data_IF_627115707862
#
_entry.id   IF_627115707862
#
_cell.length_a   1.000
_cell.length_b   1.000
_cell.length_c   1.000
_cell.angle_alpha   90.00
_cell.angle_beta   90.00
_cell.angle_gamma   90.00
#
_symmetry.space_group_name_H-M   'P 1'
#
loop_
_entity.id
_entity.type
_entity.pdbx_description
1 polymer ?
#
# COMPACT_ATOMS: atom_id res chain seq x y z
N UNK A 1 -17.75 5.50 29.57
CA UNK A 1 -17.00 6.46 29.20
C UNK A 1 -15.60 6.35 27.89
N UNK A 2 -15.56 6.63 27.22
CA UNK A 2 -14.46 6.51 26.29
C UNK A 2 -13.12 6.51 26.97
N UNK A 3 -12.20 5.95 26.85
CA UNK A 3 -10.98 5.24 27.47
C UNK A 3 -10.01 6.56 26.60
N UNK A 4 -9.63 7.08 26.97
CA UNK A 4 -8.48 8.67 27.14
C UNK A 4 -7.31 7.63 27.02
N UNK A 5 -6.68 7.86 25.85
CA UNK A 5 -5.34 7.36 25.15
C UNK A 5 -4.50 8.35 24.74
N UNK A 6 -3.50 8.94 25.55
CA UNK A 6 -2.35 9.93 25.29
C UNK A 6 -1.16 9.13 25.06
N UNK A 7 -0.51 9.29 23.79
CA UNK A 7 1.00 8.83 22.79
C UNK A 7 1.55 10.10 22.71
N UNK A 8 2.75 10.10 23.15
CA UNK A 8 3.86 10.79 22.93
C UNK A 8 5.44 10.65 22.84
N UNK A 9 6.09 11.41 21.77
CA UNK A 9 7.31 11.24 21.92
C UNK A 9 8.19 12.06 21.41
N UNK A 10 9.40 12.41 21.63
CA UNK A 10 10.38 13.70 21.46
C UNK A 10 10.88 13.17 19.94
N UNK A 11 11.64 14.24 19.31
CA UNK A 11 12.50 14.52 18.63
C UNK A 11 14.15 13.94 18.52
N UNK A 12 14.33 13.77 19.97
CA UNK A 12 15.53 13.42 20.36
C UNK A 12 15.62 13.03 21.97
N UNK A 13 16.59 12.76 21.84
CA UNK A 13 16.22 11.71 23.27
C UNK A 13 16.98 12.70 24.22
N UNK A 14 17.65 13.37 24.55
CA UNK A 14 18.14 14.77 25.01
C UNK A 14 18.88 15.88 24.30
N UNK A 15 18.61 16.80 24.90
CA UNK A 15 19.41 18.24 24.20
C UNK A 15 20.26 19.12 25.17
N UNK A 16 20.94 19.69 24.46
CA UNK A 16 21.92 21.05 25.80
C UNK A 16 21.10 22.24 25.92
N UNK A 17 21.84 22.99 27.08
CA UNK A 17 20.91 23.94 26.94
C UNK A 17 21.14 25.14 25.96
N UNK A 18 20.39 25.88 25.20
CA UNK A 18 19.46 26.15 23.96
C UNK A 18 19.26 25.47 22.70
N UNK A 19 19.38 24.87 23.21
CA UNK A 19 19.05 23.54 21.83
C UNK A 19 17.66 23.52 22.50
N UNK A 20 16.75 22.92 21.00
CA UNK A 20 15.47 22.77 21.05
C UNK A 20 14.97 21.26 20.95
N UNK A 21 13.79 20.54 21.66
CA UNK A 21 13.41 19.50 21.72
C UNK A 21 11.58 19.62 21.39
N UNK A 22 11.25 19.05 20.40
CA UNK A 22 9.77 18.91 19.84
C UNK A 22 9.52 17.83 20.45
N UNK A 23 8.07 17.50 21.11
CA UNK A 23 6.73 16.71 21.93
C UNK A 23 6.17 16.50 20.33
N UNK A 24 6.00 15.44 20.30
CA UNK A 24 4.91 14.89 18.71
C UNK A 24 4.26 14.09 19.90
N UNK A 25 2.91 14.27 20.06
CA UNK A 25 1.52 14.12 21.15
C UNK A 25 0.41 13.60 20.37
N UNK A 26 -0.31 12.19 20.63
CA UNK A 26 -1.21 11.89 19.94
C UNK A 26 -1.93 12.08 20.81
N UNK A 27 -3.84 12.22 20.86
CA UNK A 27 -4.38 11.81 21.63
C UNK A 27 -5.86 11.59 21.02
N UNK A 28 -6.19 10.44 21.92
CA UNK A 28 -7.59 9.85 21.15
C UNK A 28 -8.84 9.45 22.89
N UNK A 29 -9.75 10.53 22.17
CA UNK A 29 -11.00 10.42 23.39
C UNK A 29 -10.58 11.67 24.10
N UNK A 30 -10.00 12.64 23.77
CA UNK A 30 -9.68 14.52 24.40
C UNK A 30 -9.10 14.81 23.16
N UNK A 31 -9.59 16.37 23.57
CA UNK A 31 -8.70 17.33 22.77
C UNK A 31 -7.91 18.31 23.35
N UNK A 32 -7.56 18.13 24.65
CA UNK A 32 -6.37 18.92 25.75
C UNK A 32 -5.56 18.19 26.05
N UNK A 33 -4.90 18.24 26.17
CA UNK A 33 -3.90 17.65 27.76
C UNK A 33 -2.97 18.70 27.94
N UNK A 34 -2.69 17.92 29.73
CA UNK A 34 -2.16 19.36 30.55
C UNK A 34 -0.38 18.82 30.28
N UNK A 35 0.02 19.67 30.12
CA UNK A 35 1.75 19.21 30.35
C UNK A 35 2.53 19.99 31.54
N UNK A 36 3.79 19.35 31.68
CA UNK A 36 4.05 19.69 33.44
C UNK A 36 5.50 19.62 33.17
N UNK A 37 6.35 20.39 32.82
CA UNK A 37 8.23 20.78 33.05
C UNK A 37 8.64 20.04 34.73
N UNK A 38 8.80 18.82 34.87
CA UNK A 38 9.52 18.76 36.13
C UNK A 38 11.23 18.18 36.39
N UNK A 39 11.77 18.45 37.42
CA UNK A 39 12.96 17.51 37.43
C UNK A 39 12.98 16.67 38.40
N UNK A 40 13.55 15.15 37.69
CA UNK A 40 13.20 14.64 38.70
C UNK A 40 14.65 14.30 39.98
N UNK A 41 13.90 14.33 40.80
CA UNK A 41 14.79 14.42 42.21
C UNK A 41 15.27 12.78 42.17
N UNK A 42 14.67 11.62 42.26
CA UNK A 42 14.28 11.02 42.46
C UNK A 42 13.05 9.32 41.75
N UNK A 43 14.23 9.15 40.86
CA UNK A 43 13.22 8.52 40.09
C UNK A 43 13.19 6.77 40.14
N UNK A 44 13.53 6.33 41.34
CA UNK A 44 13.61 4.95 41.48
C UNK A 44 12.16 4.91 42.16
N UNK A 45 10.93 3.52 41.80
CA UNK A 45 9.80 3.40 42.59
C UNK A 45 10.25 2.37 43.40
N UNK A 46 11.44 1.60 43.55
CA UNK A 46 11.89 0.45 44.19
C UNK A 46 11.18 0.75 46.28
N UNK A 47 10.13 -0.28 46.38
CA UNK A 47 9.55 -0.17 47.73
C UNK A 47 10.28 0.31 48.83
N UNK A 48 11.73 -0.14 48.65
CA UNK A 48 12.74 -0.08 49.68
C UNK A 48 13.60 0.98 49.46
N UNK A 49 13.32 2.30 48.68
CA UNK A 49 13.73 3.28 48.25
C UNK A 49 12.89 4.65 49.10
N UNK A 50 13.22 5.76 48.61
CA UNK A 50 12.95 6.73 48.54
C UNK A 50 11.34 6.88 47.62
N UNK A 51 11.08 6.60 46.69
CA UNK A 51 10.16 6.11 46.06
C UNK A 51 10.53 7.65 44.93
N UNK A 52 9.17 7.54 44.08
CA UNK A 52 9.66 8.75 42.73
C UNK A 52 9.07 10.15 43.37
N UNK A 53 9.88 11.08 43.60
CA UNK A 53 10.10 12.32 44.12
C UNK A 53 10.55 13.58 42.80
N UNK A 54 9.70 14.20 42.55
CA UNK A 54 9.90 15.65 41.55
C UNK A 54 9.60 16.90 42.37
N UNK A 55 10.23 17.90 40.81
CA UNK A 55 9.84 19.14 41.53
C UNK A 55 9.58 20.07 39.98
N UNK A 56 8.05 20.68 40.30
CA UNK A 56 8.10 21.60 39.03
C UNK A 56 8.99 22.71 39.07
N UNK A 57 9.29 22.51 37.66
CA UNK A 57 10.08 24.03 37.53
C UNK A 57 9.39 24.85 36.29
N UNK A 58 9.09 26.30 37.13
CA UNK A 58 8.39 26.96 36.28
C UNK A 58 8.42 27.03 34.57
N UNK A 59 7.88 27.23 34.02
CA UNK A 59 7.91 27.16 32.31
C UNK A 59 6.61 27.37 31.74
N UNK A 60 6.85 28.10 30.43
CA UNK A 60 5.45 28.08 29.27
C UNK A 60 5.30 26.82 28.84
N UNK A 61 5.75 25.93 29.43
CA UNK A 61 5.27 24.39 28.69
C UNK A 61 4.32 23.69 29.47
N UNK A 62 3.92 24.46 30.69
CA UNK A 62 3.30 24.36 32.04
C UNK A 62 1.84 24.33 31.85
N UNK A 63 0.64 23.39 31.56
CA UNK A 63 -0.95 23.69 31.15
C UNK A 63 -1.17 23.33 29.92
N UNK A 64 -2.71 23.70 29.95
CA UNK A 64 -3.45 23.02 28.96
C UNK A 64 -2.96 23.59 27.47
N UNK A 65 -2.28 22.24 26.62
CA UNK A 65 -2.41 22.28 25.21
C UNK A 65 -3.54 22.15 24.47
N UNK A 66 -3.77 22.30 23.03
CA UNK A 66 -4.81 21.39 22.68
C UNK A 66 -3.83 20.14 21.77
N UNK A 67 -4.53 19.14 22.28
CA UNK A 67 -4.13 17.68 21.17
C UNK A 67 -5.26 17.54 20.59
N UNK A 68 -4.56 16.56 19.27
CA UNK A 68 -5.69 16.07 18.35
C UNK A 68 -5.32 14.27 17.94
N UNK A 69 -6.15 13.50 17.46
CA UNK A 69 -5.59 12.67 17.38
C UNK A 69 -4.81 12.55 16.16
N UNK A 70 -3.56 11.61 15.60
CA UNK A 70 -2.66 12.00 15.24
C UNK A 70 -2.90 10.61 14.46
N UNK A 71 -2.49 10.47 12.84
CA UNK A 71 -2.59 9.70 12.09
C UNK A 71 -1.47 9.30 10.91
N UNK A 72 -0.46 8.08 11.37
CA UNK A 72 0.10 7.64 11.00
C UNK A 72 0.65 6.52 9.69
N UNK A 73 1.06 7.36 8.63
CA UNK A 73 0.93 6.62 7.75
C UNK A 73 1.77 4.79 7.58
N UNK A 74 1.12 3.99 7.68
CA UNK A 74 1.79 2.87 7.68
C UNK A 74 1.96 2.19 6.21
N UNK A 75 3.20 1.77 6.23
CA UNK A 75 4.00 0.99 4.75
C UNK A 75 4.05 2.10 4.00
N UNK A 76 5.47 1.82 3.32
CA UNK A 76 5.57 2.47 1.98
C UNK A 76 4.31 1.86 0.28
N UNK A 77 4.86 3.37 -0.21
CA UNK A 77 4.09 3.03 -1.20
C UNK A 77 4.72 4.05 -2.38
N UNK A 78 4.46 4.01 -3.92
CA UNK A 78 4.81 4.99 -4.17
C UNK A 78 4.19 5.92 -5.32
N UNK A 79 3.28 7.33 -5.26
CA UNK A 79 2.93 8.11 -5.57
C UNK A 79 3.34 8.76 -7.19
N UNK A 80 2.86 8.13 -8.00
CA UNK A 80 3.07 8.16 -9.30
C UNK A 80 2.57 9.58 -10.17
N UNK A 81 3.84 10.74 -10.76
CA UNK A 81 4.01 11.65 -11.09
C UNK A 81 2.92 12.00 -12.77
N UNK A 82 2.03 12.20 -13.03
CA UNK A 82 0.97 11.53 -14.14
C UNK A 82 0.60 12.99 -14.77
N UNK A 83 1.64 14.10 -15.08
CA UNK A 83 1.04 15.76 -15.33
C UNK A 83 -0.21 15.52 -16.35
N UNK A 84 0.14 14.58 -17.06
CA UNK A 84 -0.56 14.31 -18.62
C UNK A 84 -1.95 13.87 -18.61
N UNK A 85 -1.80 13.07 -17.45
CA UNK A 85 -2.88 12.16 -17.01
C UNK A 85 -3.16 10.54 -18.14
N UNK A 86 -1.50 9.95 -18.08
CA UNK A 86 -1.83 9.21 -19.40
C UNK A 86 -2.36 7.50 -18.79
N UNK A 87 -2.09 7.45 -17.52
CA UNK A 87 -2.59 6.36 -16.72
C UNK A 87 -4.37 6.55 -16.05
N UNK A 88 -4.70 7.60 -16.71
CA UNK A 88 -6.51 7.81 -16.59
C UNK A 88 -6.93 6.93 -17.93
N UNK A 89 -6.54 5.64 -17.83
CA UNK A 89 -7.17 4.36 -18.67
C UNK A 89 -8.48 4.60 -19.14
N UNK A 90 -9.25 4.70 -20.03
CA UNK A 90 -10.42 4.87 -20.14
C UNK A 90 -10.98 3.68 -21.48
N UNK A 91 -10.00 2.98 -21.27
CA UNK A 91 -10.20 1.90 -22.87
C UNK A 91 -9.34 0.57 -22.46
N UNK A 92 -8.84 -0.32 -23.42
CA UNK A 92 -8.14 -1.40 -23.12
C UNK A 92 -7.10 -0.55 -22.40
N UNK A 93 -6.80 -1.93 -21.23
CA UNK A 93 -5.05 -2.20 -20.17
C UNK A 93 -4.61 -3.20 -20.62
N UNK A 94 -3.63 -3.56 -20.31
CA UNK A 94 -2.95 -4.16 -19.28
C UNK A 94 -1.94 -3.59 -18.56
N UNK A 95 -1.57 -4.19 -17.39
CA UNK A 95 -1.07 -3.87 -15.99
C UNK A 95 -0.46 -5.18 -15.84
N UNK A 96 1.26 -5.21 -15.73
CA UNK A 96 2.17 -6.30 -15.72
C UNK A 96 3.09 -5.97 -14.50
N UNK A 97 3.81 -6.48 -13.86
CA UNK A 97 5.42 -6.63 -13.13
C UNK A 97 5.45 -7.56 -12.27
N UNK A 98 6.75 -7.46 -11.75
CA UNK A 98 7.45 -8.76 -10.74
C UNK A 98 7.28 -8.30 -9.41
N UNK A 99 6.61 -9.38 -8.62
CA UNK A 99 6.10 -8.81 -7.27
C UNK A 99 7.06 -10.50 -6.42
N UNK A 100 7.45 -9.86 -5.11
CA UNK A 100 8.05 -11.03 -4.49
C UNK A 100 7.06 -10.95 -2.44
N UNK A 101 5.80 -11.56 -2.26
CA UNK A 101 5.35 -11.04 -1.36
C UNK A 101 5.55 -11.75 0.23
N UNK A 102 6.18 -10.94 0.83
CA UNK A 102 6.49 -11.11 2.17
C UNK A 102 5.07 -11.79 2.90
N UNK A 103 4.03 -11.10 2.80
CA UNK A 103 2.97 -11.72 3.56
C UNK A 103 1.59 -11.42 3.00
N UNK A 104 1.59 -12.69 1.61
CA UNK A 104 0.43 -12.32 0.93
C UNK A 104 -0.71 -12.85 1.99
N UNK A 105 -1.32 -13.25 2.76
CA UNK A 105 -2.10 -13.94 3.65
C UNK A 105 -2.42 -12.87 5.01
N UNK A 106 -2.65 -11.84 5.23
CA UNK A 106 -2.75 -10.91 6.09
C UNK A 106 -4.15 -10.54 6.61
N UNK A 107 -5.12 -11.19 6.00
CA UNK A 107 -6.44 -10.85 6.04
C UNK A 107 -7.20 -10.13 5.72
N UNK A 108 -6.64 -9.10 5.32
CA UNK A 108 -6.39 -7.77 4.66
C UNK A 108 -6.32 -7.45 3.01
N UNK A 109 -6.74 -6.86 1.99
CA UNK A 109 -6.27 -6.59 1.28
C UNK A 109 -4.95 -5.67 0.71
N UNK A 110 -4.40 -5.92 -0.21
CA UNK A 110 -3.06 -5.25 -0.52
C UNK A 110 -3.05 -4.56 -1.62
N UNK A 111 -2.84 -3.91 -2.26
CA UNK A 111 -2.74 -3.19 -3.86
C UNK A 111 -1.23 -3.26 -4.31
N UNK A 112 -1.13 -3.70 -5.62
CA UNK A 112 -0.09 -3.93 -6.08
C UNK A 112 0.01 -2.47 -7.18
N UNK A 113 -0.53 -2.46 -7.93
CA UNK A 113 -0.72 -1.34 -8.92
C UNK A 113 -2.07 -0.52 -9.39
N UNK A 114 -2.33 0.48 -8.92
CA UNK A 114 -3.59 0.45 -9.15
C UNK A 114 -3.60 2.52 -9.27
N UNK A 115 -4.88 2.61 -9.99
CA UNK A 115 -5.54 4.17 -10.22
C UNK A 115 -7.18 3.71 -9.96
N UNK A 116 -7.15 3.88 -8.11
CA UNK A 116 -8.24 3.40 -7.81
C UNK A 116 -8.57 4.41 -6.28
N UNK A 117 -10.01 4.08 -6.20
CA UNK A 117 -10.30 5.08 -5.21
C UNK A 117 -11.05 4.26 -4.43
N UNK A 118 -11.01 3.50 -3.36
CA UNK A 118 -11.82 3.17 -1.87
C UNK A 118 -12.73 3.59 -1.64
N UNK A 119 -13.04 5.00 -1.58
CA UNK A 119 -14.41 5.63 -1.23
C UNK A 119 -15.27 5.67 -2.42
N UNK A 120 -14.57 5.75 -3.72
CA UNK A 120 -15.75 5.73 -4.49
C UNK A 120 -15.62 4.29 -5.15
N UNK A 121 -15.30 3.50 -5.26
CA UNK A 121 -14.88 2.03 -6.31
C UNK A 121 -14.72 2.38 -7.28
N UNK A 122 -13.98 3.07 -7.32
CA UNK A 122 -13.81 3.56 -9.32
C UNK A 122 -12.48 3.67 -9.20
N UNK A 123 -12.17 3.33 -10.69
CA UNK A 123 -10.98 3.30 -11.48
C UNK A 123 -10.51 1.33 -11.82
N UNK A 124 -9.39 1.11 -11.75
CA UNK A 124 -8.69 -0.07 -11.96
C UNK A 124 -7.30 -0.44 -11.25
N UNK A 125 -7.13 -1.88 -11.03
CA UNK A 125 -5.67 -2.00 -10.85
C UNK A 125 -5.48 -3.49 -10.05
N UNK A 126 -4.58 -3.89 -9.65
CA UNK A 126 -3.72 -5.51 -9.69
C UNK A 126 -3.86 -5.30 -7.83
N UNK A 127 -4.08 -6.45 -7.34
CA UNK A 127 -4.00 -6.45 -5.67
C UNK A 127 -3.61 -7.83 -5.42
N UNK A 128 -3.54 -8.36 -3.95
CA UNK A 128 -3.85 -9.21 -3.35
C UNK A 128 -4.93 -9.85 -2.47
N UNK A 129 -5.99 -10.31 -2.70
CA UNK A 129 -6.91 -10.28 -1.60
C UNK A 129 -6.77 -10.71 -0.16
N UNK A 130 -7.58 -11.05 0.87
CA UNK A 130 -6.96 -10.77 2.29
C UNK A 130 -6.79 -12.82 2.32
N UNK A 131 -7.32 -13.66 1.52
CA UNK A 131 -6.89 -14.92 1.35
C UNK A 131 -5.68 -15.52 0.55
N UNK A 132 -5.21 -14.13 -0.08
CA UNK A 132 -3.74 -14.40 -0.53
C UNK A 132 -3.95 -14.86 -1.86
N UNK A 133 -5.04 -14.12 -3.00
CA UNK A 133 -5.16 -14.92 -3.95
C UNK A 133 -4.68 -13.44 -4.78
N UNK A 134 -4.31 -13.32 -5.78
CA UNK A 134 -3.99 -12.64 -6.64
C UNK A 134 -5.79 -12.07 -7.40
N UNK A 135 -5.41 -10.61 -7.27
CA UNK A 135 -6.79 -10.17 -8.08
C UNK A 135 -6.58 -8.62 -8.89
N UNK A 136 -7.80 -9.19 -10.30
CA UNK A 136 -7.71 -7.46 -11.09
C UNK A 136 -9.30 -7.39 -10.35
N UNK A 137 -9.17 -5.80 -9.87
CA UNK A 137 -10.11 -4.88 -9.62
C UNK A 137 -10.59 -4.08 -10.68
N UNK A 138 -11.38 -4.08 -11.11
CA UNK A 138 -12.47 -2.73 -11.90
C UNK A 138 -13.82 -2.12 -11.06
N UNK A 139 -13.64 -0.73 -11.44
CA UNK A 139 -15.13 -0.18 -10.62
C UNK A 139 -15.52 1.18 -11.62
N UNK A 140 -16.75 1.03 -11.83
CA UNK A 140 -17.18 1.94 -12.48
C UNK A 140 -17.67 2.95 -11.61
N UNK A 141 -17.79 3.20 -10.17
CA UNK A 141 -18.37 3.67 -9.02
C UNK A 141 -20.03 3.50 -8.63
N UNK A 142 -20.39 2.27 -9.38
CA UNK A 142 -21.33 1.86 -8.80
C UNK A 142 -21.59 0.41 -8.87
N UNK A 143 -20.85 -0.33 -9.83
CA UNK A 143 -20.33 -1.53 -9.24
C UNK A 143 -18.83 -2.19 -9.49
N UNK A 144 -18.37 -3.09 -8.52
CA UNK A 144 -17.04 -3.48 -8.56
C UNK A 144 -16.94 -5.33 -8.91
N UNK A 145 -16.36 -6.02 -10.21
CA UNK A 145 -15.64 -6.38 -10.65
C UNK A 145 -14.76 -7.20 -10.24
N UNK A 146 -14.55 -8.37 -10.29
CA UNK A 146 -12.97 -8.77 -9.66
C UNK A 146 -13.06 -10.23 -10.25
N UNK A 147 -11.60 -10.12 -10.52
CA UNK A 147 -10.85 -11.59 -11.03
C UNK A 147 -9.75 -12.16 -9.92
N UNK A 148 -10.22 -13.35 -9.84
CA UNK A 148 -9.02 -14.14 -8.60
C UNK A 148 -8.34 -15.17 -9.50
N UNK A 149 -6.78 -15.37 -9.05
CA UNK A 149 -6.45 -16.20 -9.62
C UNK A 149 -6.59 -17.51 -8.80
N UNK A 150 -6.51 -18.76 -9.22
CA UNK A 150 -6.51 -19.99 -9.03
C UNK A 150 -6.12 -20.81 -8.06
N UNK A 151 -4.76 -20.08 -7.79
CA UNK A 151 -3.90 -20.40 -6.50
C UNK A 151 -3.49 -19.56 -5.69
N UNK A 152 -3.37 -19.28 -4.46
CA UNK A 152 -2.82 -18.41 -3.74
C UNK A 152 -1.13 -18.16 -3.77
N UNK A 153 -0.91 -16.72 -3.75
CA UNK A 153 0.55 -16.89 -4.12
C UNK A 153 1.24 -17.18 -2.73
N UNK A 154 2.83 -18.09 -3.11
CA UNK A 154 3.48 -18.25 -1.57
C UNK A 154 4.35 -17.12 -1.46
N UNK A 155 4.66 -16.92 0.01
CA UNK A 155 5.23 -16.02 0.74
C UNK A 155 6.70 -16.04 0.16
N UNK A 156 7.71 -14.73 -0.47
CA UNK A 156 9.19 -15.05 -0.17
C UNK A 156 9.41 -15.45 -1.69
N UNK A 157 8.26 -15.97 -2.56
CA UNK A 157 8.38 -16.87 -4.26
C UNK A 157 8.44 -15.28 -5.33
N UNK A 158 9.42 -15.13 -6.05
CA UNK A 158 9.15 -14.30 -6.76
C UNK A 158 8.10 -14.77 -7.99
N UNK A 159 7.33 -13.96 -8.51
CA UNK A 159 6.11 -13.84 -9.34
C UNK A 159 6.11 -12.77 -10.31
N UNK A 160 5.59 -13.00 -11.96
CA UNK A 160 5.52 -12.57 -13.04
C UNK A 160 3.96 -12.29 -12.24
N UNK A 161 3.61 -11.03 -12.28
CA UNK A 161 1.77 -10.72 -12.48
C UNK A 161 1.54 -10.35 -13.70
N UNK A 162 -0.24 -9.91 -14.26
CA UNK A 162 -0.44 -9.75 -15.20
C UNK A 162 -2.08 -9.19 -15.19
N UNK A 163 -2.22 -8.58 -15.69
CA UNK A 163 -4.32 -8.24 -15.64
C UNK A 163 -4.66 -7.68 -17.03
N UNK A 164 -5.32 -7.88 -18.05
CA UNK A 164 -5.67 -7.20 -19.50
C UNK A 164 -7.17 -6.93 -18.65
N UNK A 165 -7.53 -6.04 -19.51
CA UNK A 165 -9.09 -5.71 -20.13
C UNK A 165 -9.34 -5.04 -21.20
N UNK A 166 -10.03 -5.76 -22.00
CA UNK A 166 -10.82 -5.31 -22.84
C UNK A 166 -12.34 -4.66 -22.55
N UNK A 167 -12.05 -3.48 -22.97
CA UNK A 167 -13.39 -2.08 -22.43
C UNK A 167 -14.48 -2.69 -24.04
N UNK A 168 -14.10 -3.19 -24.80
CA UNK A 168 -15.34 -3.47 -25.48
C UNK A 168 -16.24 -4.57 -25.95
N UNK A 169 -15.38 -5.94 -25.31
CA UNK A 169 -15.86 -7.27 -24.62
C UNK A 169 -16.85 -7.15 -23.70
N UNK A 170 -15.79 -6.34 -22.16
CA UNK A 170 -15.55 -6.43 -20.85
C UNK A 170 -15.09 -8.01 -20.35
N UNK A 171 -13.89 -8.33 -21.31
CA UNK A 171 -12.92 -9.42 -21.16
C UNK A 171 -11.94 -9.20 -20.34
N UNK A 172 -11.89 -9.48 -19.17
CA UNK A 172 -10.36 -9.32 -18.41
C UNK A 172 -9.95 -11.04 -18.13
N UNK A 173 -8.58 -10.89 -18.08
CA UNK A 173 -7.58 -12.10 -17.88
C UNK A 173 -6.54 -11.55 -16.83
N UNK A 174 -6.51 -12.38 -15.97
CA UNK A 174 -5.59 -12.27 -14.93
C UNK A 174 -4.71 -13.73 -14.96
N UNK A 175 -3.10 -12.68 -15.18
CA UNK A 175 -1.86 -14.01 -15.19
C UNK A 175 -0.95 -13.91 -14.01
N UNK A 176 -0.48 -15.10 -13.77
CA UNK A 176 0.50 -15.62 -12.50
C UNK A 176 1.31 -16.59 -13.13
N UNK A 177 2.70 -16.05 -12.87
CA UNK A 177 3.89 -16.76 -13.13
C UNK A 177 4.83 -16.91 -11.90
N UNK A 178 5.27 -17.90 -11.23
CA UNK A 178 6.32 -17.99 -10.35
C UNK A 178 7.90 -18.03 -11.34
N UNK A 179 8.32 -17.11 -11.14
CA UNK A 179 9.92 -16.88 -11.39
C UNK A 179 11.05 -17.28 -10.88
N UNK A 180 12.12 -18.11 -11.56
CA UNK A 180 13.40 -18.73 -10.71
C UNK A 180 13.93 -17.46 -10.96
N UNK A 181 14.75 -17.44 -9.96
CA UNK A 181 15.88 -16.44 -9.97
C UNK A 181 16.94 -17.26 -8.79
N UNK A 182 18.23 -16.62 -9.00
CA UNK A 182 19.71 -17.11 -8.55
C UNK A 182 19.70 -17.37 -6.90
N UNK A 183 18.60 -16.39 -6.18
CA UNK A 183 18.39 -16.30 -4.93
C UNK A 183 17.06 -17.04 -4.11
N UNK A 184 16.40 -17.35 -5.04
CA UNK A 184 15.78 -18.65 -4.90
C UNK A 184 15.10 -20.05 -5.51
N UNK A 185 16.23 -19.94 -5.63
CA UNK A 185 16.41 -20.92 -6.98
C UNK A 185 16.39 -22.60 -6.20
N UNK A 186 16.30 -22.69 -5.13
CA UNK A 186 15.94 -24.04 -4.41
C UNK A 186 14.45 -23.72 -3.96
N UNK A 187 13.87 -22.85 -3.67
CA UNK A 187 12.37 -22.78 -3.63
C UNK A 187 11.56 -22.36 -5.15
N UNK A 188 12.37 -21.92 -6.20
CA UNK A 188 11.39 -22.45 -7.77
C UNK A 188 12.02 -23.56 -8.37
N UNK A 189 12.85 -24.50 -7.52
CA UNK A 189 12.60 -25.89 -7.73
C UNK A 189 11.44 -26.82 -6.77
N UNK A 190 11.00 -26.32 -5.80
CA UNK A 190 9.81 -26.54 -4.78
C UNK A 190 8.49 -26.88 -5.36
N UNK A 191 8.22 -25.02 -5.74
CA UNK A 191 7.43 -24.91 -6.53
C UNK A 191 7.20 -25.14 -7.96
N UNK A 192 6.29 -26.09 -8.01
CA UNK A 192 5.92 -26.91 -9.45
C UNK A 192 5.37 -25.49 -10.43
N UNK A 193 6.64 -25.72 -11.26
CA UNK A 193 6.16 -24.85 -12.20
C UNK A 193 4.54 -24.95 -13.15
N UNK A 194 3.56 -25.58 -12.26
CA UNK A 194 2.18 -25.72 -12.57
C UNK A 194 1.34 -24.62 -11.68
N UNK A 195 1.91 -23.74 -11.05
CA UNK A 195 1.57 -22.85 -10.12
C UNK A 195 1.24 -21.58 -11.25
N UNK A 196 1.25 -21.80 -12.30
CA UNK A 196 0.48 -21.12 -13.28
C UNK A 196 -0.80 -20.65 -12.93
N UNK A 197 -1.46 -19.51 -12.86
CA UNK A 197 -2.72 -19.19 -12.95
C UNK A 197 -2.99 -18.52 -14.10
N UNK A 198 -3.84 -18.74 -15.17
CA UNK A 198 -4.55 -17.49 -16.19
C UNK A 198 -5.70 -18.30 -16.08
N UNK A 199 -6.24 -17.03 -15.72
CA UNK A 199 -8.08 -17.09 -15.65
C UNK A 199 -8.71 -15.74 -16.04
N UNK A 200 -9.68 -16.34 -16.83
CA UNK A 200 -10.42 -15.03 -17.34
C UNK A 200 -11.99 -15.18 -17.31
N UNK A 201 -12.62 -14.10 -17.66
CA UNK A 201 -13.91 -13.81 -17.27
C UNK A 201 -14.17 -12.97 -18.26
N UNK A 202 -15.88 -12.63 -18.17
CA UNK A 202 -16.24 -11.55 -18.57
C UNK A 202 -16.95 -10.75 -17.76
N UNK A 203 -16.47 -9.11 -17.54
CA UNK A 203 -17.02 -8.57 -15.97
C UNK A 203 -18.42 -8.31 -16.59
N UNK A 204 -19.10 -7.91 -16.35
CA UNK A 204 -20.85 -6.85 -15.61
C UNK A 204 -20.70 -5.31 -16.82
N UNK A 205 -19.61 -4.73 -16.71
CA UNK A 205 -19.90 -3.27 -17.40
C UNK A 205 -18.04 -3.55 -17.98
N UNK A 206 -18.31 -2.48 -19.25
CA UNK A 206 -17.32 -2.21 -20.20
C UNK A 206 -16.07 -0.92 -20.05
N UNK A 207 -16.86 0.08 -18.92
CA UNK A 207 -16.08 0.87 -18.82
C UNK A 207 -15.23 0.85 -17.44
N UNK A 208 -14.41 1.54 -17.44
CA UNK A 208 -13.86 2.14 -16.48
C UNK A 208 -13.59 3.55 -16.02
N UNK A 209 -13.96 3.75 -15.27
CA UNK A 209 -14.62 5.32 -14.84
C UNK A 209 -13.28 6.05 -14.19
N UNK A 210 -12.46 7.32 -14.37
CA UNK A 210 -10.98 7.67 -13.90
C UNK A 210 -11.82 8.05 -12.41
N UNK A 211 -11.08 7.90 -11.51
CA UNK A 211 -10.98 8.30 -10.14
C UNK A 211 -10.76 9.55 -9.63
N UNK A 212 -10.11 10.13 -10.43
CA UNK A 212 -9.66 11.78 -10.38
C UNK A 212 -8.51 11.43 -9.55
N UNK A 213 -7.64 10.22 -8.98
CA UNK A 213 -6.58 9.97 -7.94
C UNK A 213 -5.30 9.70 -8.60
N UNK A 214 -4.73 10.06 -8.37
CA UNK A 214 -2.74 9.32 -8.62
C UNK A 214 -2.66 8.14 -8.83
N UNK A 215 -1.98 7.69 -10.05
CA UNK A 215 -1.72 5.73 -9.65
C UNK A 215 -0.95 5.58 -8.82
N UNK A 216 -0.77 4.64 -7.92
CA UNK A 216 -0.39 4.51 -6.62
C UNK A 216 0.48 2.88 -7.04
N UNK A 217 1.74 2.83 -6.48
CA UNK A 217 1.99 1.60 -6.41
C UNK A 217 2.50 1.05 -4.97
N UNK A 218 1.79 0.23 -4.57
CA UNK A 218 1.75 -0.75 -3.57
C UNK A 218 1.07 0.09 -2.14
N UNK A 219 -0.52 0.25 -2.86
CA UNK A 219 -1.59 0.80 -1.87
C UNK A 219 -2.77 1.38 -2.78
N UNK A 220 -3.39 1.96 -2.26
CA UNK A 220 -4.32 2.90 -2.87
C UNK A 220 -4.89 3.83 -2.43
N UNK A 221 -5.95 5.19 -2.98
CA UNK A 221 -6.31 6.57 -2.04
C UNK A 221 -7.31 5.96 -1.28
N UNK A 222 -7.32 6.49 -0.30
CA UNK A 222 -8.49 5.81 0.58
C UNK A 222 -8.71 7.72 1.13
N UNK A 223 -10.07 7.74 1.90
CA UNK A 223 -10.39 8.91 2.88
C UNK A 223 -11.33 8.64 4.17
N UNK A 224 -11.03 9.29 4.58
CA UNK A 224 -11.56 8.92 6.38
C UNK A 224 -11.96 10.65 6.89
N UNK A 225 -12.90 10.14 7.30
CA UNK A 225 -13.42 11.65 8.15
C UNK A 225 -12.74 12.43 8.68
N UNK A 226 -11.67 12.20 9.62
CA UNK A 226 -10.57 12.38 10.64
C UNK A 226 -9.28 13.02 9.98
N UNK A 227 -9.35 12.03 8.54
CA UNK A 227 -7.79 12.15 8.90
C UNK A 227 -7.73 12.55 7.09
N UNK A 228 -8.99 12.81 6.18
CA UNK A 228 -8.66 13.15 5.11
C UNK A 228 -8.17 12.48 4.27
N UNK A 229 -7.70 12.06 2.57
CA UNK A 229 -6.98 11.51 1.93
C UNK A 229 -5.68 10.88 2.51
N UNK A 230 -5.51 9.54 2.32
CA UNK A 230 -4.35 8.99 2.70
C UNK A 230 -4.05 7.74 1.92
N UNK A 231 -3.26 6.79 2.05
CA UNK A 231 -3.06 5.83 0.92
C UNK A 231 -3.31 4.51 2.07
N UNK A 232 -3.82 3.39 2.16
CA UNK A 232 -4.51 2.23 2.43
C UNK A 232 -3.94 1.18 1.83
N UNK A 233 -4.18 -0.25 2.13
CA UNK A 233 -3.65 -1.70 1.63
C UNK A 233 -2.74 -1.39 0.89
N UNK A 234 -1.38 -1.18 1.62
CA UNK A 234 -0.09 -1.35 1.73
C UNK A 234 0.48 -2.38 1.35
N UNK A 235 1.29 -2.91 0.07
CA UNK A 235 1.50 -4.46 0.10
C UNK A 235 2.98 -4.47 0.36
N UNK A 236 3.01 -6.02 1.46
CA UNK A 236 4.18 -6.06 2.35
C UNK A 236 4.92 -6.88 1.17
N UNK A 237 6.26 -6.46 0.77
CA UNK A 237 6.82 -7.62 -0.52
C UNK A 237 7.84 -6.18 -0.96
N UNK A 238 7.97 -6.75 -2.19
CA UNK A 238 9.14 -6.38 -3.36
C UNK A 238 8.23 -5.93 -4.50
N UNK A 239 8.45 -5.44 -5.36
CA UNK A 239 8.25 -5.06 -6.36
C UNK A 239 9.26 -4.91 -7.66
N UNK A 240 9.22 -5.05 -8.35
CA UNK A 240 10.39 -4.33 -9.90
C UNK A 240 9.57 -4.67 -11.30
N UNK A 241 9.99 -4.34 -12.01
CA UNK A 241 10.13 -4.10 -13.52
C UNK A 241 8.47 -4.15 -13.69
N UNK A 242 7.81 -2.99 -13.23
CA UNK A 242 6.57 -3.08 -13.71
C UNK A 242 5.96 -2.41 -14.84
N UNK A 243 4.94 -2.32 -15.60
CA UNK A 243 4.26 -1.38 -16.25
C UNK A 243 2.70 -1.40 -16.90
N UNK A 244 2.31 -0.33 -17.41
CA UNK A 244 0.96 -0.49 -17.87
C UNK A 244 1.11 0.01 -19.37
N UNK A 245 0.04 -0.72 -20.06
CA UNK A 245 0.28 -0.26 -21.80
C UNK A 245 -1.43 -0.52 -21.66
N UNK A 246 -1.79 0.81 -23.17
CA UNK A 246 -3.08 0.98 -23.33
C UNK A 246 -3.48 -0.06 -24.29
N UNK A 247 -3.54 -1.65 -24.23
CA UNK A 247 -3.29 -2.47 -25.22
C UNK A 247 -4.02 -3.88 -24.51
N UNK A 248 -4.78 -4.73 -24.56
CA UNK A 248 -4.88 -6.33 -24.54
C UNK A 248 -3.53 -6.61 -24.70
N UNK A 249 -2.53 -7.38 -23.94
CA UNK A 249 -1.39 -8.14 -24.82
C UNK A 249 -1.91 -9.38 -24.58
N UNK A 250 -1.42 -10.18 -25.57
CA UNK A 250 -1.94 -11.73 -25.84
C UNK A 250 -1.29 -12.28 -24.53
N UNK A 251 -1.37 -13.70 -24.57
CA UNK A 251 -0.25 -14.13 -23.28
C UNK A 251 1.25 -14.32 -23.78
N UNK A 252 1.17 -14.38 -24.91
CA UNK A 252 2.57 -14.99 -25.54
C UNK A 252 3.29 -13.38 -25.39
N UNK A 253 2.46 -12.18 -25.57
CA UNK A 253 3.52 -11.19 -25.28
C UNK A 253 4.08 -10.97 -23.71
N UNK A 254 2.73 -11.39 -22.97
CA UNK A 254 3.09 -11.37 -21.55
C UNK A 254 4.26 -12.36 -21.26
N UNK A 255 4.49 -13.69 -21.97
CA UNK A 255 5.32 -14.67 -21.92
C UNK A 255 7.11 -14.06 -22.27
N UNK A 256 6.72 -13.18 -23.22
CA UNK A 256 8.28 -12.71 -23.22
C UNK A 256 8.58 -11.25 -22.21
N UNK A 257 7.93 -10.70 -22.00
CA UNK A 257 8.05 -9.76 -20.65
C UNK A 257 8.13 -10.77 -19.79
N UNK A 258 7.33 -11.47 -19.15
CA UNK A 258 7.98 -12.22 -18.08
C UNK A 258 9.46 -12.89 -18.77
N UNK A 259 9.80 -13.47 -19.73
CA UNK A 259 11.08 -13.96 -20.18
C UNK A 259 12.39 -12.69 -19.87
N UNK A 260 11.64 -11.29 -19.84
CA UNK A 260 12.52 -10.13 -19.68
C UNK A 260 12.71 -9.38 -21.33
N UNK A 261 11.98 -9.75 -22.30
CA UNK A 261 11.81 -8.94 -23.13
C UNK A 261 10.81 -7.15 -22.63
N UNK A 262 11.49 -6.23 -23.42
CA UNK A 262 10.29 -5.07 -23.31
C UNK A 262 9.38 -5.12 -23.82
N UNK A 263 8.04 -4.15 -23.38
CA UNK A 263 6.90 -4.35 -23.81
C UNK A 263 6.84 -3.39 -25.85
N UNK A 264 6.42 -3.72 -26.64
CA UNK A 264 6.03 -2.83 -27.19
C UNK A 264 5.34 -1.30 -27.23
N UNK A 265 6.91 -0.69 -27.66
CA UNK A 265 7.00 0.58 -26.98
C UNK A 265 5.38 1.89 -27.87
N UNK A 266 5.02 1.20 -28.60
CA UNK A 266 3.49 1.75 -28.96
C UNK A 266 2.34 1.85 -27.75
N UNK A 267 2.45 0.74 -27.76
CA UNK A 267 1.28 0.26 -26.76
C UNK A 267 1.88 0.89 -24.79
N UNK A 268 2.98 0.97 -24.64
CA UNK A 268 3.52 1.16 -23.14
C UNK A 268 3.29 2.60 -22.79
N UNK A 269 2.42 2.77 -21.37
CA UNK A 269 2.09 4.10 -20.67
C UNK A 269 3.10 4.40 -20.29
N UNK A 270 3.20 3.75 -19.55
CA UNK A 270 4.32 3.70 -18.37
C UNK A 270 5.40 2.21 -18.08
N UNK A 271 6.20 2.67 -17.91
CA UNK A 271 7.41 1.22 -17.23
C UNK A 271 8.45 1.98 -15.67
N UNK A 272 8.66 1.14 -15.17
CA UNK A 272 9.17 1.76 -13.86
C UNK A 272 9.81 0.66 -13.46
N UNK A 273 11.45 0.71 -13.79
CA UNK A 273 12.62 -0.23 -13.42
C UNK A 273 12.84 0.39 -11.83
N UNK A 274 12.83 -0.68 -10.84
CA UNK A 274 13.78 -0.55 -10.03
C UNK A 274 14.44 -1.02 -9.23
N UNK A 275 15.55 -1.71 -9.94
CA UNK A 275 16.40 -2.43 -9.90
C UNK A 275 17.51 -1.47 -9.82
#
# INVERSE_FOLDING_TARGET
MAEIKLFGYTNKLSVKPGENIDFHVSADGTNSADAQLVRIIHGDEHPNGPGYMDEEIESDLNGKWDVKKQFTQLGSFLRVNDPNNLLAIDGDFTIFGYINPSTPHTGAHQWLFCRWDNKTNKGYGIGINKDGYLELVVGDGKEVDYLYSELPLVKKVWYFVGATFNYKTGEATLYQEGVVNRYNSLLGKVVPYDYRSHTKTTFRFKQVNDPQTPFIIAGAIDDHELRGKFVSGTYAGKIDRHGVCNKVLSKEELDKICSGEFPDKNSLVAYWDTT
#
